data_IF_203298809346
#
_entry.id   IF_203298809346
#
_cell.length_a   1.000
_cell.length_b   1.000
_cell.length_c   1.000
_cell.angle_alpha   90.00
_cell.angle_beta   90.00
_cell.angle_gamma   90.00
#
_symmetry.space_group_name_H-M   'P 1'
#
loop_
_entity.id
_entity.type
_entity.pdbx_description
1 polymer ?
#
# COMPACT_ATOMS: atom_id res chain seq x y z
N UNK A 1 -31.65 56.01 -3.66
CA UNK A 1 -31.03 55.10 -3.54
C UNK A 1 -31.22 53.61 -3.33
N UNK A 2 -30.74 53.32 -3.93
CA UNK A 2 -31.04 51.60 -4.47
C UNK A 2 -29.80 50.96 -4.27
N UNK A 3 -30.14 49.86 -2.85
CA UNK A 3 -29.38 48.99 -2.52
C UNK A 3 -29.53 47.64 -3.29
N UNK A 4 -28.59 47.22 -4.12
CA UNK A 4 -28.45 45.98 -4.65
C UNK A 4 -28.22 44.84 -4.15
N UNK A 5 -29.19 43.93 -3.59
CA UNK A 5 -28.41 43.01 -3.03
C UNK A 5 -27.63 41.81 -3.70
N UNK A 6 -26.64 41.77 -3.90
CA UNK A 6 -26.37 40.80 -4.54
C UNK A 6 -26.27 39.07 -3.27
N UNK A 7 -26.84 38.54 -4.23
CA UNK A 7 -27.57 37.24 -4.10
C UNK A 7 -26.03 35.98 -4.73
N UNK A 8 -25.17 35.80 -3.20
CA UNK A 8 -24.20 34.97 -3.41
C UNK A 8 -24.59 33.64 -3.88
N UNK A 9 -24.62 32.80 -5.04
CA UNK A 9 -24.47 31.76 -5.23
C UNK A 9 -23.94 31.01 -4.76
N UNK A 10 -23.82 30.23 -3.79
CA UNK A 10 -22.91 29.24 -3.27
C UNK A 10 -23.16 28.07 -4.46
N UNK A 11 -22.41 27.48 -5.42
CA UNK A 11 -22.33 26.56 -6.46
C UNK A 11 -21.41 25.28 -5.10
N UNK A 12 -22.47 24.78 -4.14
CA UNK A 12 -21.67 23.47 -4.58
C UNK A 12 -21.32 22.60 -5.25
N UNK A 13 -20.23 22.71 -5.64
CA UNK A 13 -19.14 21.70 -6.11
C UNK A 13 -19.42 20.51 -5.34
N UNK A 14 -19.74 19.66 -5.73
CA UNK A 14 -20.09 18.35 -4.67
C UNK A 14 -18.09 17.72 -5.36
N UNK A 15 -17.13 18.08 -4.73
CA UNK A 15 -15.82 16.81 -5.04
C UNK A 15 -15.77 16.17 -4.71
N UNK A 16 -16.11 14.68 -5.63
CA UNK A 16 -16.05 13.25 -5.31
C UNK A 16 -14.89 13.54 -4.21
N UNK A 17 -14.77 13.05 -2.95
CA UNK A 17 -14.14 12.89 -1.38
C UNK A 17 -13.07 11.31 -2.13
N UNK A 18 -12.15 11.88 -2.50
CA UNK A 18 -10.64 10.68 -2.64
C UNK A 18 -10.98 10.82 -1.45
N UNK A 19 -11.05 9.08 -0.80
CA UNK A 19 -10.31 8.84 0.64
C UNK A 19 -9.22 8.59 0.19
N UNK A 20 -7.95 9.25 1.63
CA UNK A 20 -6.75 9.32 1.06
C UNK A 20 -5.91 8.67 2.43
N UNK A 21 -5.23 8.12 2.95
CA UNK A 21 -4.16 8.42 3.81
C UNK A 21 -2.92 8.85 3.68
N UNK A 22 -1.96 9.21 4.77
CA UNK A 22 -0.58 9.64 4.08
C UNK A 22 0.18 9.50 5.97
N UNK A 23 1.05 9.18 5.57
CA UNK A 23 2.13 8.63 6.57
C UNK A 23 3.77 9.27 5.83
N UNK A 24 4.31 9.88 6.96
CA UNK A 24 5.55 10.34 6.84
C UNK A 24 6.40 9.78 7.10
N UNK A 25 7.79 9.84 5.92
CA UNK A 25 8.54 8.98 5.63
C UNK A 25 10.32 9.93 5.30
N UNK A 26 11.10 9.36 5.35
CA UNK A 26 12.55 9.99 5.62
C UNK A 26 12.54 11.09 3.96
N UNK A 27 11.80 10.55 2.77
CA UNK A 27 11.65 11.17 1.47
C UNK A 27 10.58 11.93 1.35
N UNK A 28 9.74 12.31 2.57
CA UNK A 28 8.63 13.23 2.40
C UNK A 28 7.19 12.76 2.63
N UNK A 29 6.26 12.58 2.18
CA UNK A 29 4.76 12.64 2.53
C UNK A 29 4.26 11.31 1.65
N UNK A 30 4.34 10.23 2.13
CA UNK A 30 3.41 8.84 1.26
C UNK A 30 2.24 8.96 1.44
N UNK A 31 1.50 8.97 0.58
CA UNK A 31 -0.13 8.87 0.06
C UNK A 31 -0.40 7.85 -0.32
N UNK A 32 -1.53 7.29 0.35
CA UNK A 32 -2.59 6.13 -0.34
C UNK A 32 -3.91 6.71 -0.92
N UNK A 33 -4.39 6.55 -1.42
CA UNK A 33 -5.69 6.66 -1.68
C UNK A 33 -6.81 6.37 -2.68
N UNK A 34 -7.71 6.56 -2.53
CA UNK A 34 -9.07 5.65 -3.88
C UNK A 34 -9.17 6.81 -4.22
N UNK A 35 -9.08 6.89 -5.83
CA UNK A 35 -10.23 7.44 -6.72
C UNK A 35 -11.76 7.59 -6.64
N UNK A 36 -12.66 7.85 -5.99
CA UNK A 36 -13.77 6.99 -5.58
C UNK A 36 -14.66 7.26 -7.74
N UNK A 37 -14.11 8.34 -8.69
CA UNK A 37 -14.82 8.62 -9.46
C UNK A 37 -13.81 7.61 -10.88
N UNK A 38 -12.72 7.31 -11.11
CA UNK A 38 -11.74 6.25 -11.82
C UNK A 38 -11.71 5.16 -10.63
N UNK A 39 -12.45 4.46 -9.95
CA UNK A 39 -11.93 3.20 -9.18
C UNK A 39 -10.92 3.20 -9.34
N UNK A 40 -9.78 3.68 -9.02
CA UNK A 40 -8.59 3.81 -9.01
C UNK A 40 -7.76 4.30 -7.80
N UNK A 41 -6.73 3.59 -7.59
CA UNK A 41 -5.90 3.22 -6.56
C UNK A 41 -4.56 3.59 -6.56
N UNK A 42 -4.22 4.39 -5.56
CA UNK A 42 -2.44 5.30 -5.90
C UNK A 42 -1.78 4.86 -4.86
N UNK A 43 -0.58 4.89 -4.87
CA UNK A 43 0.30 5.12 -4.16
C UNK A 43 1.53 6.21 -4.21
N UNK A 44 1.70 6.81 -3.80
CA UNK A 44 2.32 7.87 -4.17
C UNK A 44 3.44 8.77 -3.20
N UNK A 45 4.61 9.46 -3.12
CA UNK A 45 5.68 9.87 -2.16
C UNK A 45 6.01 11.49 -3.13
N UNK A 46 5.41 12.85 -2.00
CA UNK A 46 5.75 14.03 -2.59
C UNK A 46 5.46 14.56 -4.05
N UNK A 47 3.71 13.73 -4.34
CA UNK A 47 3.17 13.98 -5.81
C UNK A 47 3.75 13.37 -6.73
N UNK A 48 4.60 12.08 -6.86
CA UNK A 48 5.30 11.08 -7.53
C UNK A 48 4.83 10.12 -7.22
N UNK A 49 3.57 9.57 -7.98
CA UNK A 49 2.70 8.35 -8.33
C UNK A 49 4.27 7.37 -8.69
N UNK A 50 3.97 6.27 -7.36
CA UNK A 50 5.13 5.17 -7.13
C UNK A 50 4.33 3.79 -7.58
N UNK A 51 3.48 3.87 -7.31
CA UNK A 51 2.23 2.54 -8.20
C UNK A 51 1.05 3.05 -8.59
N UNK A 52 0.19 2.82 -9.55
CA UNK A 52 -1.78 2.73 -9.72
C UNK A 52 -1.89 1.22 -9.73
N UNK A 53 -3.12 1.07 -9.67
CA UNK A 53 -3.91 -0.15 -9.43
C UNK A 53 -5.49 0.49 -9.44
N UNK A 54 -6.16 -0.80 -10.02
CA UNK A 54 -7.92 -0.94 -10.44
C UNK A 54 -8.08 -1.28 -8.77
N UNK A 55 -8.88 -0.82 -8.37
CA UNK A 55 -9.07 -0.52 -6.59
C UNK A 55 -11.00 -0.88 -6.63
N UNK A 56 -11.76 -0.18 -7.55
CA UNK A 56 -12.92 0.21 -7.58
C UNK A 56 -14.05 -0.90 -6.47
N UNK A 57 -13.86 -1.85 -7.14
CA UNK A 57 -14.97 -2.53 -5.66
C UNK A 57 -13.88 -3.35 -4.41
N UNK A 58 -12.70 -2.39 -3.68
CA UNK A 58 -11.58 -2.67 -2.76
C UNK A 58 -12.21 -1.15 -1.88
N UNK A 59 -11.84 -1.35 -0.68
CA UNK A 59 -11.24 -0.81 0.34
C UNK A 59 -10.16 0.05 -0.09
N UNK A 60 -10.15 0.90 0.84
CA UNK A 60 -8.79 1.63 1.06
C UNK A 60 -7.04 1.09 0.84
N UNK A 61 -6.49 0.59 0.69
CA UNK A 61 -5.11 -0.20 0.89
C UNK A 61 -5.01 0.38 2.16
N UNK A 62 -4.30 -0.54 2.60
CA UNK A 62 -3.52 -0.29 4.12
C UNK A 62 -2.09 -0.63 4.40
N UNK A 63 -1.24 0.33 4.81
CA UNK A 63 0.28 0.49 5.44
C UNK A 63 -0.06 -0.58 6.30
N UNK A 64 0.58 -2.27 6.03
CA UNK A 64 0.59 -3.17 6.81
C UNK A 64 1.93 -3.28 7.66
N UNK A 65 3.37 -2.64 7.19
CA UNK A 65 4.51 -3.02 7.87
C UNK A 65 4.98 -1.23 7.59
N UNK A 66 5.87 -0.84 8.60
CA UNK A 66 6.75 0.38 8.03
C UNK A 66 7.95 0.55 9.42
N UNK A 67 8.93 0.18 8.57
CA UNK A 67 10.50 0.11 9.00
C UNK A 67 10.78 1.77 9.44
N UNK A 68 11.68 1.96 10.37
CA UNK A 68 12.38 3.46 10.54
C UNK A 68 14.04 3.19 10.57
N UNK A 69 14.16 2.05 10.50
CA UNK A 69 15.57 1.58 10.39
C UNK A 69 15.63 0.30 10.00
N UNK A 70 16.23 0.84 8.58
CA UNK A 70 16.96 -0.38 7.80
C UNK A 70 18.20 -0.22 7.33
N UNK A 71 19.41 -1.32 6.88
CA UNK A 71 20.41 -0.89 5.92
C UNK A 71 20.55 0.22 5.31
N UNK A 72 22.38 0.68 6.10
CA UNK A 72 23.40 1.66 5.78
C UNK A 72 22.83 2.46 4.15
N UNK A 73 21.74 1.47 2.95
CA UNK A 73 21.76 2.03 1.97
C UNK A 73 20.36 2.08 1.61
N UNK A 74 19.37 1.85 2.22
CA UNK A 74 18.11 2.35 2.52
C UNK A 74 17.11 2.54 3.31
N UNK A 75 17.05 3.91 3.86
CA UNK A 75 16.59 4.29 5.18
C UNK A 75 14.96 3.87 5.76
N UNK A 76 14.20 3.81 4.83
CA UNK A 76 12.69 3.08 4.85
C UNK A 76 12.44 2.23 4.37
N UNK A 77 11.61 0.89 4.80
CA UNK A 77 10.77 0.26 4.18
C UNK A 77 9.61 0.41 4.63
N UNK A 78 8.78 0.68 3.46
CA UNK A 78 7.02 0.77 3.86
C UNK A 78 6.61 -0.67 2.77
N UNK A 79 4.96 -1.55 3.43
CA UNK A 79 4.62 -2.39 3.07
C UNK A 79 2.92 -1.57 3.06
N UNK A 80 2.32 -2.10 1.87
CA UNK A 80 1.10 -1.54 1.48
C UNK A 80 0.79 -2.74 0.67
N UNK A 81 -0.70 -3.31 1.35
CA UNK A 81 -1.54 -4.57 0.87
C UNK A 81 -2.74 -3.85 0.64
N UNK A 82 -3.36 -4.30 -0.64
CA UNK A 82 -4.56 -3.72 -1.42
C UNK A 82 -5.81 -4.77 -0.49
N UNK A 83 -6.66 -3.91 -0.32
CA UNK A 83 -8.25 -4.67 0.36
C UNK A 83 -9.46 -4.93 -0.70
N UNK A 84 -9.20 -5.82 -0.95
CA UNK A 84 -10.75 -6.00 -2.10
C UNK A 84 -11.41 -6.08 -0.96
N UNK A 85 -12.69 -5.65 -1.77
CA UNK A 85 -14.11 -6.05 -1.24
C UNK A 85 -14.65 -7.33 -1.04
N UNK A 86 -15.05 -8.28 -0.19
CA UNK A 86 -16.14 -9.33 -0.44
C UNK A 86 -15.23 -10.55 0.44
N UNK A 87 -15.83 -12.22 1.03
CA UNK A 87 -15.07 -12.74 1.32
C UNK A 87 -14.42 -13.74 0.50
N UNK A 88 -13.70 -13.23 -0.63
CA UNK A 88 -13.06 -14.22 -1.56
C UNK A 88 -11.64 -14.69 -1.08
N UNK A 89 -11.17 -12.92 0.36
CA UNK A 89 -9.84 -13.48 0.57
C UNK A 89 -9.71 -12.37 1.55
N UNK A 90 -9.04 -13.20 3.10
CA UNK A 90 -8.74 -12.03 3.78
C UNK A 90 -7.31 -11.48 3.44
N UNK A 91 -7.14 -10.14 2.40
CA UNK A 91 -6.00 -9.53 2.29
C UNK A 91 -5.93 -9.79 0.61
N UNK A 92 -5.44 -8.81 0.22
CA UNK A 92 -4.92 -8.24 -1.14
C UNK A 92 -3.15 -8.70 -1.94
N UNK A 93 -2.98 -8.20 -3.13
CA UNK A 93 -1.47 -7.98 -3.29
C UNK A 93 -0.97 -6.78 -2.52
N UNK A 94 0.29 -7.19 -2.28
CA UNK A 94 1.42 -6.40 -1.27
C UNK A 94 2.27 -6.01 -2.55
N UNK A 95 2.74 -4.26 -2.01
CA UNK A 95 3.78 -4.02 -2.64
C UNK A 95 4.85 -3.45 -1.15
N UNK A 96 6.15 -3.33 -1.78
CA UNK A 96 6.78 -3.04 -0.78
C UNK A 96 7.96 -1.79 -1.48
N UNK A 97 7.97 -0.72 -0.85
CA UNK A 97 8.48 0.53 -1.19
C UNK A 97 9.90 0.40 -0.15
N UNK A 98 10.71 0.79 -0.73
CA UNK A 98 12.02 1.18 -0.59
C UNK A 98 12.09 2.95 -0.70
N UNK A 99 12.34 3.44 0.83
CA UNK A 99 12.78 4.81 0.89
C UNK A 99 14.00 5.19 1.11
N UNK A 100 15.44 5.67 0.30
CA UNK A 100 16.37 5.74 0.76
C UNK A 100 16.55 7.12 1.68
N UNK A 101 17.74 7.58 2.30
CA UNK A 101 17.80 8.77 3.47
C UNK A 101 17.32 9.92 2.30
N UNK A 102 18.14 9.90 0.92
CA UNK A 102 17.84 10.99 0.60
C UNK A 102 16.79 11.10 -0.47
N UNK A 103 15.80 10.41 0.21
CA UNK A 103 14.71 10.36 -0.83
C UNK A 103 14.30 9.62 -1.82
N UNK A 104 14.75 8.95 -2.70
CA UNK A 104 14.83 8.27 -3.67
C UNK A 104 14.32 7.34 -3.27
N UNK A 105 13.57 6.61 -4.51
CA UNK A 105 12.60 5.82 -4.22
C UNK A 105 12.71 4.51 -5.28
N UNK A 106 12.40 2.89 -4.32
CA UNK A 106 12.30 1.49 -5.40
C UNK A 106 10.34 0.99 -5.09
N UNK A 107 10.15 0.71 -5.77
CA UNK A 107 9.38 -0.11 -5.71
C UNK A 107 9.34 -1.53 -6.31
N UNK A 108 9.41 -2.66 -5.62
CA UNK A 108 9.13 -4.16 -6.01
C UNK A 108 7.91 -4.48 -6.54
N UNK A 109 7.70 -5.54 -7.23
CA UNK A 109 6.82 -6.09 -7.92
C UNK A 109 6.28 -6.58 -7.10
N UNK A 110 4.71 -6.48 -7.22
CA UNK A 110 3.70 -6.55 -6.76
C UNK A 110 3.68 -8.74 -6.09
N UNK A 111 3.11 -8.74 -4.71
CA UNK A 111 3.48 -10.40 -4.50
C UNK A 111 1.81 -10.42 -4.44
N UNK A 112 1.25 -11.34 -5.27
CA UNK A 112 -0.28 -12.13 -5.14
C UNK A 112 -0.10 -12.50 -3.61
N UNK A 113 -1.28 -12.17 -2.87
CA UNK A 113 -1.35 -12.69 -1.55
C UNK A 113 -2.64 -12.07 -1.47
N UNK A 114 -3.47 -13.31 -1.13
CA UNK A 114 -4.59 -13.82 -1.45
C UNK A 114 -5.37 -14.60 0.22
N UNK A 115 -5.80 -14.33 1.28
CA UNK A 115 -6.06 -15.09 2.61
C UNK A 115 -5.10 -15.71 3.09
N UNK A 116 -4.99 -16.51 4.11
CA UNK A 116 -4.36 -16.95 4.87
C UNK A 116 -4.50 -16.24 6.21
N UNK A 117 -2.80 -16.92 7.11
CA UNK A 117 -2.41 -16.03 8.29
C UNK A 117 -2.09 -14.77 7.53
N UNK A 118 -2.11 -13.51 8.83
CA UNK A 118 -1.34 -12.61 7.75
C UNK A 118 -0.09 -12.45 8.11
N UNK A 119 0.83 -11.66 7.05
CA UNK A 119 2.25 -11.83 7.19
C UNK A 119 2.96 -11.47 8.06
N UNK A 120 4.13 -11.94 8.35
CA UNK A 120 5.41 -11.59 9.64
C UNK A 120 6.34 -11.14 8.74
N UNK A 121 6.75 -9.92 9.32
CA UNK A 121 8.19 -9.17 8.74
C UNK A 121 8.92 -9.32 9.64
N UNK A 122 10.20 -8.99 9.16
CA UNK A 122 11.26 -9.43 10.23
C UNK A 122 12.57 -8.92 9.50
N UNK A 123 12.60 -7.67 9.78
CA UNK A 123 13.93 -6.95 9.79
C UNK A 123 15.04 -7.58 9.40
N UNK A 124 15.90 -7.53 8.44
CA UNK A 124 17.41 -8.24 8.22
C UNK A 124 18.22 -7.31 7.93
N UNK A 125 19.88 -7.76 8.35
CA UNK A 125 20.96 -6.75 7.58
C UNK A 125 20.81 -6.42 6.39
N UNK A 126 20.74 -7.18 5.63
CA UNK A 126 20.46 -6.87 3.64
C UNK A 126 18.84 -7.06 3.20
N UNK A 127 17.72 -6.52 3.82
CA UNK A 127 16.69 -5.96 3.69
C UNK A 127 15.38 -6.66 4.59
N UNK A 128 14.22 -6.85 4.09
CA UNK A 128 13.19 -7.43 4.61
C UNK A 128 12.84 -9.37 4.33
N UNK A 129 12.58 -9.42 5.60
CA UNK A 129 12.19 -10.61 5.32
C UNK A 129 10.82 -10.53 5.69
N UNK A 130 9.85 -11.46 4.64
CA UNK A 130 8.39 -11.66 4.01
C UNK A 130 7.64 -12.62 4.44
N UNK A 131 7.22 -13.58 5.51
CA UNK A 131 6.78 -14.76 5.82
C UNK A 131 5.61 -14.46 6.13
N UNK A 132 5.16 -15.14 5.12
CA UNK A 132 3.31 -16.12 4.39
C UNK A 132 3.33 -16.95 5.23
N UNK A 133 2.64 -17.19 6.61
CA UNK A 133 2.18 -18.51 7.00
C UNK A 133 1.37 -18.89 6.40
N UNK A 134 1.64 -20.67 6.56
CA UNK A 134 1.39 -21.86 6.07
C UNK A 134 -0.10 -21.82 7.16
N UNK A 135 -1.05 -22.57 6.34
CA UNK A 135 -1.98 -22.94 7.75
C UNK A 135 -3.22 -24.04 6.51
N UNK A 136 -4.17 -24.98 7.24
CA UNK A 136 -5.12 -25.00 6.46
C UNK A 136 -5.63 -24.02 5.11
N UNK A 137 -5.97 -24.98 4.23
CA UNK A 137 -6.75 -24.31 3.37
C UNK A 137 -7.93 -23.89 3.82
N UNK A 138 -8.25 -22.41 2.62
CA UNK A 138 -9.91 -21.95 3.25
C UNK A 138 -10.25 -22.77 2.35
N UNK A 139 -11.69 -23.09 2.84
CA UNK A 139 -13.11 -23.95 2.10
C UNK A 139 -11.99 -25.12 1.02
N UNK A 140 -10.81 -26.12 2.02
CA UNK A 140 -10.78 -27.19 1.19
C UNK A 140 -9.76 -28.26 2.02
N UNK A 141 -9.32 -29.43 1.84
CA UNK A 141 -8.98 -30.32 2.14
C UNK A 141 -7.04 -29.98 1.84
N UNK A 142 -6.05 -30.39 3.21
CA UNK A 142 -4.61 -29.85 2.47
C UNK A 142 -4.01 -28.31 3.72
N UNK A 143 -3.15 -28.83 3.43
CA UNK A 143 -2.46 -27.26 3.94
C UNK A 143 -1.60 -26.04 3.00
N UNK A 144 -1.70 -25.26 2.68
CA UNK A 144 -0.70 -24.41 2.61
C UNK A 144 0.50 -24.15 3.11
N UNK A 145 1.39 -24.44 2.14
CA UNK A 145 2.89 -24.44 2.95
C UNK A 145 2.96 -22.79 2.82
N UNK A 146 4.05 -22.54 4.15
CA UNK A 146 4.85 -21.35 4.44
C UNK A 146 5.52 -20.60 3.18
N UNK A 147 5.41 -19.24 2.42
CA UNK A 147 6.18 -19.05 1.82
C UNK A 147 7.01 -17.68 2.43
N UNK A 148 8.27 -17.79 1.74
CA UNK A 148 9.25 -16.73 2.21
C UNK A 148 9.69 -15.85 1.33
N UNK A 149 9.57 -14.30 1.55
CA UNK A 149 10.08 -13.58 0.79
C UNK A 149 11.09 -12.72 1.04
N UNK A 150 12.37 -12.60 0.26
CA UNK A 150 13.19 -11.84 0.49
C UNK A 150 13.05 -10.16 -0.14
N UNK A 151 12.73 -9.06 0.11
CA UNK A 151 13.12 -8.11 -0.24
C UNK A 151 14.29 -7.12 0.01
N UNK A 152 15.07 -7.09 -1.01
CA UNK A 152 16.18 -6.18 -1.44
C UNK A 152 16.92 -5.41 -2.46
N UNK A 153 16.96 -3.77 -2.06
CA UNK A 153 16.92 -3.02 -3.12
C UNK A 153 16.32 -2.91 -3.89
N UNK A 154 14.87 -3.42 -3.97
CA UNK A 154 13.53 -3.46 -4.91
C UNK A 154 13.39 -4.54 -5.16
N UNK A 155 14.09 -5.66 -5.25
CA UNK A 155 14.40 -6.91 -5.91
C UNK A 155 13.29 -7.86 -4.78
N UNK A 156 12.39 -8.53 -5.51
CA UNK A 156 11.89 -9.79 -4.50
C UNK A 156 12.38 -11.01 -4.84
N UNK A 157 12.67 -11.82 -3.93
CA UNK A 157 12.81 -13.06 -4.06
C UNK A 157 12.89 -13.94 -3.37
N UNK A 158 11.25 -14.71 -3.69
CA UNK A 158 10.88 -16.31 -3.15
C UNK A 158 12.13 -17.01 -2.72
N UNK A 159 12.32 -17.09 -1.61
CA UNK A 159 13.40 -18.24 -0.66
C UNK A 159 12.92 -19.53 -0.28
N UNK A 160 11.29 -19.88 -0.12
CA UNK A 160 10.79 -20.51 0.55
C UNK A 160 8.88 -20.77 -0.31
#
# INVERSE_FOLDING_TARGET
>A
MRIAVALILVTMMGLAAAEEKAVKTHGGELRYGKNETSGTCSISLSRRTLVQFDCADAYLPELIFQSSQHAKEQGQVLVIQENPMGNACNGGPIYVIGITADGSTVTSPRIDFCGGKAPVFSEQKEGLRITFPGGGRNHGKGKTPDEVWHWSRGQLKKIK
#
